data_IF_931896670434
#
_entry.id   IF_931896670434
#
_cell.length_a   1.000
_cell.length_b   1.000
_cell.length_c   1.000
_cell.angle_alpha   90.00
_cell.angle_beta   90.00
_cell.angle_gamma   90.00
#
_symmetry.space_group_name_H-M   'P 1'
#
loop_
_entity.id
_entity.type
_entity.pdbx_description
1 polymer ?
#
# COMPACT_ATOMS: atom_id res chain seq x y z
N UNK A 1 2.23 -33.04 -17.66
CA UNK A 1 3.22 -32.29 -16.99
C UNK A 1 4.37 -32.38 -16.41
N UNK A 2 5.88 -32.19 -17.03
CA UNK A 2 6.81 -32.39 -15.97
C UNK A 2 7.06 -31.52 -14.89
N UNK A 3 8.60 -31.80 -14.33
CA UNK A 3 8.52 -30.99 -13.29
C UNK A 3 9.02 -29.65 -13.57
N UNK A 4 9.75 -29.11 -14.51
CA UNK A 4 10.21 -28.22 -15.02
C UNK A 4 9.04 -27.39 -15.89
N UNK A 5 8.39 -27.71 -16.39
CA UNK A 5 7.12 -27.07 -17.35
C UNK A 5 6.22 -27.24 -15.72
N UNK A 6 6.03 -27.90 -14.94
CA UNK A 6 5.18 -26.92 -14.22
C UNK A 6 5.77 -25.87 -12.79
N UNK A 7 6.78 -25.82 -13.14
CA UNK A 7 7.68 -24.92 -12.15
C UNK A 7 7.39 -23.32 -13.27
N UNK A 8 7.71 -23.53 -14.45
CA UNK A 8 7.51 -22.36 -15.43
C UNK A 8 6.13 -22.14 -15.55
N UNK A 9 4.86 -23.08 -15.71
CA UNK A 9 3.91 -22.62 -15.29
C UNK A 9 2.94 -21.79 -14.25
N UNK A 10 3.69 -22.13 -12.89
CA UNK A 10 3.04 -21.66 -12.05
C UNK A 10 4.06 -20.28 -11.53
N UNK A 11 5.33 -20.12 -12.44
CA UNK A 11 5.89 -18.74 -12.28
C UNK A 11 4.81 -17.87 -13.64
N UNK A 12 4.60 -18.62 -14.51
CA UNK A 12 4.17 -17.65 -15.65
C UNK A 12 2.41 -17.13 -14.76
N UNK A 13 2.04 -17.92 -14.43
CA UNK A 13 0.11 -17.92 -13.89
C UNK A 13 0.65 -16.71 -12.79
N UNK A 14 1.44 -17.22 -12.04
CA UNK A 14 1.73 -16.06 -10.68
C UNK A 14 2.02 -14.37 -11.28
N UNK A 15 2.45 -14.39 -12.60
CA UNK A 15 2.89 -13.19 -13.06
C UNK A 15 1.87 -12.38 -13.77
N UNK A 16 0.41 -13.37 -14.46
CA UNK A 16 -0.11 -12.92 -15.25
C UNK A 16 -1.25 -12.31 -14.23
N UNK A 17 -1.52 -13.23 -13.06
CA UNK A 17 -2.65 -12.97 -11.72
C UNK A 17 -1.73 -11.50 -11.23
N UNK A 18 -0.94 -11.44 -11.19
CA UNK A 18 -0.29 -10.28 -10.37
C UNK A 18 -0.72 -9.06 -11.59
N UNK A 19 -0.30 -9.19 -12.33
CA UNK A 19 -0.61 -8.11 -13.55
C UNK A 19 -2.21 -7.92 -13.90
N UNK A 20 -3.48 -8.66 -13.89
CA UNK A 20 -4.42 -8.31 -14.05
C UNK A 20 -5.22 -8.23 -12.90
N UNK A 21 -4.71 -8.54 -11.72
CA UNK A 21 -4.58 -7.63 -10.01
C UNK A 21 -4.31 -5.80 -10.46
N UNK A 22 -3.25 -5.51 -10.77
CA UNK A 22 -2.60 -4.90 -10.74
C UNK A 22 -3.59 -3.57 -11.77
N UNK A 23 -3.87 -4.37 -12.63
CA UNK A 23 -4.90 -3.47 -14.32
C UNK A 23 -6.55 -2.96 -13.05
N UNK A 24 -6.68 -3.91 -12.42
CA UNK A 24 -7.93 -3.83 -12.07
C UNK A 24 -8.04 -2.99 -10.86
N UNK A 25 -7.40 -3.29 -9.75
CA UNK A 25 -7.45 -2.48 -8.54
C UNK A 25 -6.42 -1.26 -8.45
N UNK A 26 -5.37 -1.25 -9.19
CA UNK A 26 -4.71 -0.21 -9.26
C UNK A 26 -5.01 0.97 -10.74
N UNK A 27 -4.95 0.56 -11.49
CA UNK A 27 -5.61 1.02 -12.69
C UNK A 27 -6.73 1.37 -13.19
N UNK A 28 -8.06 0.80 -12.92
CA UNK A 28 -9.49 0.29 -12.90
C UNK A 28 -9.51 0.55 -14.36
N UNK A 29 -8.56 -0.21 -15.37
CA UNK A 29 -8.68 -0.67 -16.39
C UNK A 29 -8.69 -2.25 -16.68
N UNK A 30 -9.55 -3.24 -15.98
CA UNK A 30 -9.81 -4.82 -16.32
C UNK A 30 -9.30 -5.12 -17.62
N UNK A 31 -8.93 -6.28 -18.34
CA UNK A 31 -8.33 -6.75 -19.50
C UNK A 31 -9.56 -8.19 -19.70
N UNK A 32 -9.36 -8.85 -18.53
CA UNK A 32 -10.82 -9.82 -18.29
C UNK A 32 -11.55 -10.09 -17.73
N UNK A 33 -12.65 -11.01 -17.91
CA UNK A 33 -13.45 -11.48 -16.75
C UNK A 33 -13.16 -11.40 -15.17
N UNK A 34 -14.37 -11.33 -14.45
CA UNK A 34 -14.06 -11.96 -13.17
C UNK A 34 -14.09 -13.51 -13.30
N UNK A 35 -14.84 -13.99 -14.25
CA UNK A 35 -14.56 -15.62 -14.14
C UNK A 35 -13.55 -15.74 -15.05
N UNK A 36 -12.98 -15.36 -15.67
CA UNK A 36 -11.61 -15.52 -16.54
C UNK A 36 -10.65 -15.64 -15.18
N UNK A 37 -10.68 -14.32 -14.54
CA UNK A 37 -9.19 -14.65 -13.39
C UNK A 37 -9.75 -15.64 -12.16
N UNK A 38 -10.69 -15.76 -11.88
CA UNK A 38 -11.34 -16.67 -11.01
C UNK A 38 -10.74 -18.04 -11.81
N UNK A 39 -10.52 -18.65 -13.06
CA UNK A 39 -10.07 -19.74 -13.45
C UNK A 39 -8.43 -19.53 -13.51
N UNK A 40 -7.84 -18.62 -13.99
CA UNK A 40 -6.38 -18.47 -13.60
C UNK A 40 -6.09 -18.91 -12.19
N UNK A 41 -6.46 -18.11 -11.33
CA UNK A 41 -6.47 -18.72 -10.37
C UNK A 41 -6.59 -20.13 -9.22
N UNK A 42 -7.93 -20.70 -9.44
CA UNK A 42 -7.98 -21.71 -9.26
C UNK A 42 -6.60 -22.62 -10.20
N UNK A 43 -6.44 -22.61 -11.28
CA UNK A 43 -5.46 -23.46 -11.98
C UNK A 43 -4.48 -23.29 -11.47
N UNK A 44 -3.36 -22.26 -10.74
CA UNK A 44 -2.85 -21.94 -10.11
C UNK A 44 -2.73 -22.84 -8.25
N UNK A 45 -3.70 -22.69 -8.10
CA UNK A 45 -3.85 -22.83 -6.46
C UNK A 45 -3.73 -24.65 -6.90
N UNK A 46 -4.31 -25.33 -8.15
CA UNK A 46 -4.24 -26.47 -8.57
C UNK A 46 -2.72 -27.09 -8.54
N UNK A 47 -2.36 -26.50 -9.53
CA UNK A 47 -0.71 -26.68 -9.60
C UNK A 47 0.75 -26.09 -7.96
N UNK A 48 -0.16 -25.40 -7.46
CA UNK A 48 0.96 -25.33 -6.29
C UNK A 48 0.44 -26.43 -5.24
N UNK A 49 -0.80 -26.84 -5.26
CA UNK A 49 -0.98 -27.91 -4.12
C UNK A 49 -0.50 -29.46 -4.75
N UNK A 50 -0.26 -29.51 -6.32
CA UNK A 50 0.33 -31.05 -7.07
C UNK A 50 1.99 -30.67 -6.81
N UNK A 51 2.50 -29.67 -6.94
CA UNK A 51 3.87 -29.22 -7.03
C UNK A 51 3.98 -28.07 -5.34
N UNK A 52 4.02 -28.52 -4.01
CA UNK A 52 4.43 -27.45 -3.09
C UNK A 52 5.54 -27.18 -2.57
N UNK A 53 6.74 -27.65 -3.95
CA UNK A 53 7.88 -27.42 -3.99
C UNK A 53 8.30 -25.58 -4.16
N UNK A 54 7.60 -25.88 -5.35
CA UNK A 54 7.73 -24.40 -6.27
C UNK A 54 6.26 -23.51 -5.55
N UNK A 55 5.96 -23.54 -4.98
CA UNK A 55 4.78 -22.36 -4.60
C UNK A 55 6.03 -21.31 -3.52
N UNK A 56 5.75 -20.06 -4.15
CA UNK A 56 6.16 -19.18 -2.48
C UNK A 56 5.56 -18.07 -1.80
N UNK A 57 6.04 -17.64 -0.80
CA UNK A 57 5.76 -16.83 0.04
C UNK A 57 4.65 -16.15 -0.58
N UNK A 58 5.28 -15.16 -1.25
CA UNK A 58 4.15 -14.27 -2.43
C UNK A 58 3.58 -14.53 -3.10
N UNK A 59 3.00 -16.01 -3.50
CA UNK A 59 2.14 -16.49 -4.43
C UNK A 59 1.06 -15.44 -4.34
N UNK A 60 0.21 -15.43 -5.28
CA UNK A 60 -0.95 -14.45 -5.19
C UNK A 60 -2.38 -15.50 -4.71
N UNK A 61 -1.79 -17.02 -4.83
CA UNK A 61 -3.10 -17.39 -3.98
C UNK A 61 -2.66 -17.57 -2.22
N UNK A 62 -1.50 -16.80 -1.60
CA UNK A 62 -1.67 -16.38 -0.23
C UNK A 62 -2.31 -15.36 -0.30
N UNK A 63 -2.82 -14.71 -0.83
CA UNK A 63 -3.55 -13.54 -0.68
C UNK A 63 -4.96 -13.41 -0.02
N UNK A 64 -5.51 -15.03 -0.44
CA UNK A 64 -6.88 -15.32 0.52
C UNK A 64 -6.34 -15.59 1.69
N UNK A 65 -6.84 -15.18 2.89
CA UNK A 65 -6.29 -15.53 3.98
C UNK A 65 -6.81 -16.73 5.01
N UNK A 66 -5.93 -16.94 5.44
CA UNK A 66 -6.28 -18.01 6.87
C UNK A 66 -5.14 -18.54 7.72
N UNK A 67 -4.88 -17.87 7.46
CA UNK A 67 -3.43 -17.76 8.80
C UNK A 67 -3.98 -16.73 10.30
N UNK A 68 -4.07 -17.70 11.18
CA UNK A 68 -4.46 -16.62 12.43
C UNK A 68 -3.59 -16.79 12.63
N UNK A 69 -3.22 -15.07 13.51
CA UNK A 69 -2.56 -14.53 14.31
C UNK A 69 -2.43 -14.47 15.39
N UNK A 70 -1.61 -15.21 16.06
CA UNK A 70 -2.31 -15.47 17.58
C UNK A 70 -2.04 -14.24 18.47
N UNK A 71 -1.15 -13.35 17.89
CA UNK A 71 -0.57 -12.14 18.88
C UNK A 71 0.58 -11.27 17.68
N UNK A 72 0.59 -9.52 17.26
CA UNK A 72 1.13 -9.22 16.70
C UNK A 72 2.52 -8.92 17.06
N UNK A 73 3.66 -9.08 16.55
CA UNK A 73 4.99 -8.89 17.17
C UNK A 73 5.00 -6.96 17.14
N UNK A 74 5.87 -6.32 18.20
CA UNK A 74 6.19 -5.41 18.21
C UNK A 74 7.68 -5.32 16.91
N UNK A 75 7.31 -4.44 16.07
CA UNK A 75 8.96 -4.16 15.70
C UNK A 75 9.64 -2.98 15.21
N UNK A 76 10.74 -2.66 15.83
CA UNK A 76 11.37 -1.45 15.54
C UNK A 76 11.46 -0.84 14.09
N UNK A 77 10.98 0.48 13.84
CA UNK A 77 11.52 1.20 12.02
C UNK A 77 12.89 1.06 12.12
N UNK A 78 13.22 0.74 11.10
CA UNK A 78 14.65 0.96 10.19
C UNK A 78 14.65 2.81 10.18
N UNK A 79 13.72 3.65 9.43
CA UNK A 79 13.39 4.76 9.54
C UNK A 79 12.54 5.10 10.55
N UNK A 80 12.51 6.37 11.63
CA UNK A 80 11.28 6.62 12.04
C UNK A 80 10.42 7.64 11.08
N UNK A 81 8.82 6.98 12.05
CA UNK A 81 7.92 7.53 11.73
C UNK A 81 7.25 8.21 11.85
N UNK A 82 8.06 9.70 11.80
CA UNK A 82 7.19 11.48 12.54
C UNK A 82 6.19 11.69 12.30
N UNK A 83 5.44 12.63 12.59
CA UNK A 83 4.59 13.05 12.58
C UNK A 83 4.80 14.48 12.11
N UNK A 84 3.55 15.04 11.69
CA UNK A 84 3.53 16.35 10.76
C UNK A 84 3.22 17.35 11.94
N UNK A 85 3.81 18.62 10.87
CA UNK A 85 3.40 19.84 12.17
C UNK A 85 1.94 20.02 10.93
N UNK A 86 0.88 20.84 11.66
CA UNK A 86 -0.18 21.69 11.29
C UNK A 86 0.43 23.29 10.95
N UNK A 87 -0.68 23.50 9.66
CA UNK A 87 -0.77 24.84 9.59
C UNK A 87 -1.81 25.15 9.20
N UNK A 88 -2.19 26.58 9.41
CA UNK A 88 -3.82 27.23 9.40
C UNK A 88 -3.91 28.18 8.71
N UNK A 89 -2.70 29.32 8.22
CA UNK A 89 -2.52 30.20 7.62
C UNK A 89 -1.49 30.37 6.03
N UNK A 90 -1.80 31.02 5.61
CA UNK A 90 -0.87 31.52 4.46
C UNK A 90 0.52 31.99 5.08
N UNK A 91 0.50 32.96 5.89
CA UNK A 91 1.35 33.12 6.94
C UNK A 91 2.23 32.63 7.28
N UNK A 92 1.81 31.47 7.82
CA UNK A 92 3.09 30.35 8.30
C UNK A 92 2.95 29.29 7.88
N UNK A 93 2.79 29.32 6.57
CA UNK A 93 3.67 28.73 5.19
C UNK A 93 4.82 29.72 5.06
N UNK A 94 4.63 30.88 4.70
CA UNK A 94 5.22 31.95 4.44
C UNK A 94 6.36 31.92 5.69
N UNK A 95 6.11 31.87 6.77
CA UNK A 95 7.41 31.68 7.62
C UNK A 95 8.13 30.27 7.58
N UNK A 96 7.27 29.09 7.40
CA UNK A 96 7.84 28.00 7.38
C UNK A 96 9.07 28.03 5.83
N UNK A 97 8.72 29.06 5.07
CA UNK A 97 9.41 29.02 3.83
C UNK A 97 10.32 29.48 4.00
N UNK A 98 10.02 30.76 4.61
CA UNK A 98 11.40 31.50 5.13
C UNK A 98 12.31 31.23 6.25
N UNK A 99 12.05 29.37 7.48
CA UNK A 99 13.14 29.29 7.58
C UNK A 99 13.68 27.92 7.03
N UNK A 100 12.83 27.46 6.00
CA UNK A 100 13.77 26.40 4.97
C UNK A 100 15.18 27.64 4.18
N UNK A 101 14.60 28.67 3.93
CA UNK A 101 15.59 29.45 2.79
C UNK A 101 16.55 30.23 4.21
N UNK A 102 16.54 30.13 5.05
CA UNK A 102 18.04 30.29 6.11
C UNK A 102 18.98 28.76 6.19
N UNK A 103 18.75 27.81 5.46
CA UNK A 103 19.43 26.41 5.72
C UNK A 103 19.94 26.13 4.19
N UNK A 104 19.50 26.66 3.17
CA UNK A 104 19.83 26.33 2.09
C UNK A 104 19.80 27.58 1.03
N UNK A 105 20.75 27.73 0.23
CA UNK A 105 20.42 29.06 -0.87
C UNK A 105 20.06 28.37 -2.25
N UNK A 106 19.78 27.36 -2.33
CA UNK A 106 19.26 26.37 -3.60
C UNK A 106 17.22 26.73 -3.51
N UNK A 107 17.18 27.03 -5.03
CA UNK A 107 15.70 26.80 -5.08
C UNK A 107 14.95 25.93 -4.93
N UNK A 108 13.89 26.28 -3.77
CA UNK A 108 12.86 25.56 -2.98
C UNK A 108 11.79 25.31 -4.20
N UNK A 109 11.51 23.67 -4.33
CA UNK A 109 10.24 22.84 -4.68
C UNK A 109 9.55 22.59 -3.73
N UNK A 110 8.20 22.64 -3.79
CA UNK A 110 7.20 22.55 -2.60
C UNK A 110 6.15 21.49 -3.92
N UNK A 111 6.20 19.79 -2.71
CA UNK A 111 5.03 18.84 -3.27
C UNK A 111 4.03 19.01 -2.41
N UNK A 112 2.67 19.23 -2.94
CA UNK A 112 1.52 19.50 -1.99
C UNK A 112 0.76 18.05 -2.25
N UNK A 113 -0.04 17.01 -1.34
CA UNK A 113 -0.35 15.66 -1.59
C UNK A 113 -1.72 15.90 -0.80
N UNK A 114 -2.69 15.15 -0.81
CA UNK A 114 -3.79 14.75 -0.24
C UNK A 114 -3.70 14.53 1.18
N UNK A 115 -3.84 15.11 1.91
CA UNK A 115 -3.90 13.98 3.79
C UNK A 115 -4.78 12.96 4.13
N UNK A 116 -4.70 11.55 3.47
CA UNK A 116 -5.37 10.11 3.44
C UNK A 116 -5.88 10.21 5.23
N UNK A 117 -6.90 9.52 5.36
CA UNK A 117 -7.28 9.44 6.53
C UNK A 117 -7.52 8.01 6.90
N UNK A 118 -6.69 7.62 7.40
CA UNK A 118 -6.49 6.04 7.63
C UNK A 118 -5.37 5.48 8.29
N UNK A 119 -4.52 4.44 8.53
CA UNK A 119 -3.44 3.46 9.08
C UNK A 119 -2.37 3.81 8.97
N UNK A 120 -1.46 4.62 8.94
CA UNK A 120 0.32 5.01 8.52
C UNK A 120 0.72 3.40 8.38
N UNK A 121 1.26 2.94 7.34
CA UNK A 121 2.21 1.99 7.62
C UNK A 121 3.32 1.90 6.59
N UNK A 122 4.25 1.52 7.33
CA UNK A 122 5.86 1.21 6.77
C UNK A 122 6.26 -0.38 6.01
N UNK A 123 6.18 -0.50 4.42
CA UNK A 123 6.20 -1.57 4.08
C UNK A 123 7.56 -1.69 3.50
N UNK A 124 8.40 -2.94 3.86
CA UNK A 124 9.27 -3.49 3.42
C UNK A 124 9.54 -4.27 1.80
N UNK A 125 10.21 -3.74 1.50
CA UNK A 125 10.51 -4.63 0.01
C UNK A 125 12.06 -5.48 0.03
N UNK A 126 12.20 -6.56 0.18
CA UNK A 126 14.00 -7.18 -0.46
C UNK A 126 13.46 -7.74 -2.14
N UNK A 127 14.46 -6.96 -2.68
CA UNK A 127 14.53 -7.62 -4.27
C UNK A 127 13.00 -8.15 -4.73
N UNK A 128 12.28 -7.29 -4.66
CA UNK A 128 10.83 -6.72 -5.27
C UNK A 128 10.21 -7.49 -4.63
N UNK A 129 10.30 -8.27 -3.46
CA UNK A 129 9.20 -9.51 -2.74
C UNK A 129 8.80 -8.02 -1.41
N UNK A 130 7.69 -8.49 -1.09
CA UNK A 130 7.08 -7.97 -0.24
C UNK A 130 7.83 -8.60 1.39
N UNK A 131 8.50 -8.14 1.97
CA UNK A 131 8.52 -8.72 3.17
C UNK A 131 8.19 -8.67 4.69
N UNK A 132 7.99 -7.73 4.92
CA UNK A 132 7.27 -7.14 6.09
C UNK A 132 6.10 -6.07 6.00
N UNK A 133 5.73 -5.47 6.68
CA UNK A 133 4.48 -4.63 7.03
C UNK A 133 4.52 -4.49 8.60
N UNK A 134 4.78 -2.76 8.47
CA UNK A 134 4.40 -2.49 10.19
C UNK A 134 3.67 -1.28 10.23
N UNK A 135 2.68 -1.25 11.46
CA UNK A 135 2.31 0.16 11.66
C UNK A 135 2.80 1.19 11.91
N UNK A 136 2.56 2.32 12.05
CA UNK A 136 3.46 3.60 12.34
C UNK A 136 3.63 3.33 13.97
N UNK A 137 2.82 2.77 14.75
CA UNK A 137 3.09 2.97 16.31
C UNK A 137 3.03 4.06 17.31
N UNK A 138 4.10 4.17 17.66
CA UNK A 138 4.76 5.38 18.78
C UNK A 138 5.10 6.44 17.74
N UNK A 139 5.51 5.81 16.36
CA UNK A 139 7.07 6.61 15.68
C UNK A 139 8.20 5.82 15.44
N UNK A 140 8.58 5.14 16.68
CA UNK A 140 9.85 4.20 16.89
C UNK A 140 10.19 2.53 16.54
N UNK A 141 8.63 2.08 16.73
CA UNK A 141 8.99 0.56 16.46
C UNK A 141 6.67 0.69 16.68
N UNK A 142 6.62 0.11 16.15
CA UNK A 142 4.81 -0.80 15.67
C UNK A 142 4.63 -2.21 15.70
N UNK A 143 3.17 -2.60 15.02
CA UNK A 143 3.13 -3.77 15.37
C UNK A 143 3.38 -4.83 13.74
N UNK A 144 3.66 -5.82 13.74
CA UNK A 144 3.68 -6.71 11.95
C UNK A 144 2.74 -6.63 11.75
N UNK A 145 2.29 -6.50 10.80
CA UNK A 145 0.60 -6.22 10.48
C UNK A 145 1.44 -7.32 9.10
N UNK A 146 2.00 -7.73 8.58
CA UNK A 146 2.58 -8.47 7.36
C UNK A 146 1.46 -9.03 6.59
N UNK A 147 0.84 -10.02 7.51
CA UNK A 147 -0.12 -11.17 7.00
C UNK A 147 -1.52 -10.56 6.53
N UNK A 148 -1.78 -9.63 7.48
CA UNK A 148 -3.51 -8.55 7.10
C UNK A 148 -2.89 -7.59 5.77
N UNK A 149 -1.68 -6.84 5.88
CA UNK A 149 -1.33 -6.30 4.67
C UNK A 149 -1.53 -7.22 3.51
N UNK A 150 -1.12 -7.71 3.74
CA UNK A 150 -0.88 -9.02 1.77
C UNK A 150 -2.34 -9.28 1.35
N UNK A 151 -3.22 -9.39 2.13
CA UNK A 151 -4.64 -9.13 1.29
C UNK A 151 -5.19 -8.07 0.70
N UNK A 152 -4.59 -7.12 1.23
CA UNK A 152 -4.89 -5.82 0.02
C UNK A 152 -4.43 -5.75 -0.79
N UNK A 153 -5.34 -5.59 -1.94
CA UNK A 153 -5.07 -5.74 -3.46
C UNK A 153 -4.31 -5.17 -4.01
N UNK A 154 -3.94 -3.35 -3.66
CA UNK A 154 -3.92 -2.86 -3.97
C UNK A 154 -2.12 -2.33 -3.76
N UNK A 155 -1.72 -3.62 -2.82
CA UNK A 155 -0.35 -3.87 -2.32
C UNK A 155 0.43 -4.65 -3.33
N UNK A 156 1.00 -4.99 -4.05
CA UNK A 156 1.98 -5.35 -4.84
C UNK A 156 2.65 -6.69 -3.66
N UNK A 157 2.07 -8.06 -3.96
CA UNK A 157 3.02 -9.04 -2.79
C UNK A 157 4.53 -8.81 -4.01
N UNK A 158 4.91 -8.60 -5.08
CA UNK A 158 6.02 -8.64 -6.08
C UNK A 158 5.77 -7.85 -6.93
N UNK A 159 7.19 -6.71 -6.90
CA UNK A 159 7.21 -5.63 -8.07
C UNK A 159 7.72 -6.14 -9.15
N UNK A 160 7.26 -5.12 -9.90
CA UNK A 160 7.53 -5.07 -11.55
C UNK A 160 8.64 -3.74 -12.22
N UNK A 161 9.20 -4.19 -12.97
CA UNK A 161 10.03 -3.10 -13.24
C UNK A 161 11.72 -2.72 -12.86
N UNK A 162 12.13 -1.13 -13.10
CA UNK A 162 13.24 -1.34 -12.46
C UNK A 162 13.53 -0.42 -10.77
N UNK A 163 13.33 -1.51 -10.04
CA UNK A 163 13.24 -1.26 -8.14
C UNK A 163 14.17 -1.41 -7.44
N UNK A 164 14.81 -0.55 -6.39
CA UNK A 164 16.00 -1.09 -5.76
C UNK A 164 15.61 -2.09 -4.84
N UNK A 165 16.85 -2.82 -4.15
CA UNK A 165 17.10 -4.01 -3.85
C UNK A 165 16.65 -4.19 -2.79
N UNK A 166 16.42 -2.81 -1.67
CA UNK A 166 16.12 -3.11 -0.56
C UNK A 166 15.66 -1.53 0.38
N UNK A 167 13.95 -1.29 0.33
CA UNK A 167 13.64 0.00 1.14
C UNK A 167 12.63 -0.65 1.33
N UNK A 168 11.85 0.66 2.05
CA UNK A 168 10.45 0.83 2.79
C UNK A 168 9.61 1.46 1.61
N UNK A 169 8.54 1.47 1.74
CA UNK A 169 7.92 2.24 1.15
C UNK A 169 6.59 2.58 2.28
N UNK A 170 6.07 4.05 2.42
CA UNK A 170 5.14 4.33 3.25
C UNK A 170 4.31 4.75 2.95
N UNK A 171 2.58 4.42 3.71
CA UNK A 171 1.97 5.13 2.75
C UNK A 171 0.44 5.15 4.14
N UNK A 172 -0.59 4.93 3.51
CA UNK A 172 -1.84 5.13 4.57
C UNK A 172 -2.89 3.83 3.53
N UNK A 173 -3.43 3.35 5.43
CA UNK A 173 -4.31 2.09 4.41
C UNK A 173 -5.74 2.66 4.83
N UNK A 174 -6.72 2.38 4.18
CA UNK A 174 -7.84 3.34 4.88
C UNK A 174 -9.04 2.18 4.16
N UNK A 175 -10.11 2.22 4.67
CA UNK A 175 -11.15 1.68 4.58
C UNK A 175 -11.82 2.44 3.83
N UNK A 176 -12.18 2.41 2.14
CA UNK A 176 -13.32 3.26 1.63
C UNK A 176 -14.64 3.27 1.39
N UNK A 177 -15.21 4.74 1.44
CA UNK A 177 -16.65 4.84 2.03
C UNK A 177 -17.72 4.16 1.49
N UNK A 178 -17.62 2.53 0.59
CA UNK A 178 -18.40 2.37 -0.12
C UNK A 178 -18.03 1.01 0.55
N UNK A 179 -17.30 0.30 0.77
CA UNK A 179 -16.60 -0.59 1.84
C UNK A 179 -17.43 -0.37 3.42
N UNK A 180 -16.91 0.55 3.87
CA UNK A 180 -17.29 0.83 5.03
C UNK A 180 -19.60 1.44 5.31
N UNK A 181 -19.56 1.86 4.23
CA UNK A 181 -21.22 1.27 4.44
C UNK A 181 -21.54 0.12 4.06
N UNK A 182 -21.14 -0.95 3.35
CA UNK A 182 -21.81 -1.98 3.23
C UNK A 182 -21.13 -3.24 4.79
N UNK A 183 -20.40 -2.59 5.14
CA UNK A 183 -20.00 -3.46 6.65
C UNK A 183 -20.83 -3.19 7.43
N UNK A 184 -21.33 -1.83 7.85
CA UNK A 184 -22.43 -1.22 8.17
C UNK A 184 -23.78 -1.45 8.14
N UNK A 185 -24.79 -1.75 7.30
CA UNK A 185 -25.50 -2.60 6.82
C UNK A 185 -25.78 -3.59 6.73
N UNK A 186 -24.71 -4.57 6.73
CA UNK A 186 -24.33 -5.71 7.26
C UNK A 186 -25.01 -6.10 8.57
N UNK A 187 -24.18 -5.27 9.32
CA UNK A 187 -24.01 -4.93 10.99
C UNK A 187 -25.57 -4.88 11.90
N UNK A 188 -26.27 -3.71 10.97
CA UNK A 188 -27.10 -3.57 11.56
C UNK A 188 -28.52 -4.84 10.53
N UNK A 189 -28.38 -5.39 9.77
CA UNK A 189 -28.98 -6.42 9.37
C UNK A 189 -29.41 -7.56 10.22
N UNK A 190 -28.11 -7.85 10.81
CA UNK A 190 -27.51 -8.77 12.14
C UNK A 190 -27.86 -8.46 13.71
N UNK A 191 -28.25 -6.62 13.71
CA UNK A 191 -28.61 -6.35 15.04
C UNK A 191 -27.23 -6.07 16.02
N UNK A 192 -26.27 -6.01 14.89
CA UNK A 192 -24.82 -5.56 15.88
C UNK A 192 -25.15 -3.48 15.79
N UNK A 193 -24.11 -3.32 16.46
CA UNK A 193 -23.95 -1.86 16.72
C UNK A 193 -22.78 -1.48 15.37
N UNK A 194 -23.22 -0.38 14.66
CA UNK A 194 -21.94 0.09 13.70
C UNK A 194 -21.22 0.54 13.70
N UNK A 195 -20.04 0.39 13.25
CA UNK A 195 -18.98 1.18 13.08
C UNK A 195 -19.04 2.83 13.17
N UNK A 196 -17.97 3.61 13.62
CA UNK A 196 -18.63 4.82 14.40
C UNK A 196 -17.55 5.94 13.40
N UNK A 197 -16.52 4.70 12.46
CA UNK A 197 -16.13 6.09 11.12
C UNK A 197 -15.24 5.01 10.12
N UNK A 198 -14.62 5.25 9.17
CA UNK A 198 -13.88 4.27 7.93
C UNK A 198 -12.83 4.23 8.67
N UNK A 199 -11.96 5.28 9.69
CA UNK A 199 -10.17 5.32 10.19
C UNK A 199 -10.35 4.43 11.00
N UNK A 200 -11.29 4.85 12.04
CA UNK A 200 -11.01 3.38 13.41
C UNK A 200 -11.53 1.93 12.56
N UNK A 201 -12.20 1.54 11.64
CA UNK A 201 -12.29 0.44 11.21
C UNK A 201 -11.54 -0.25 10.20
N UNK A 202 -10.92 0.47 9.98
CA UNK A 202 -9.20 0.50 9.07
C UNK A 202 -8.63 -0.38 9.85
N UNK A 203 -8.27 0.57 11.34
CA UNK A 203 -7.30 0.55 12.58
C UNK A 203 -7.20 -0.94 12.60
N UNK A 204 -9.03 -1.29 13.29
CA UNK A 204 -9.71 -2.29 14.03
C UNK A 204 -9.43 -3.47 12.94
N UNK A 205 -9.39 -3.29 11.86
CA UNK A 205 -9.41 -4.72 10.74
C UNK A 205 -8.49 -5.09 11.29
N UNK A 206 -6.83 -3.84 10.06
CA UNK A 206 -6.34 -4.02 10.00
C UNK A 206 -5.28 -4.91 11.68
N UNK A 207 -5.81 -5.21 12.71
CA UNK A 207 -5.08 -5.78 13.57
C UNK A 207 -6.36 -7.19 14.00
N UNK A 208 -7.09 -7.33 13.19
CA UNK A 208 -7.67 -8.65 13.14
C UNK A 208 -6.99 -9.69 13.19
N UNK A 209 -7.03 -11.10 14.09
CA UNK A 209 -6.49 -12.20 14.12
C UNK A 209 -6.78 -13.02 12.67
N UNK A 210 -7.62 -13.18 12.38
CA UNK A 210 -8.06 -13.69 11.08
C UNK A 210 -7.65 -12.89 9.65
N UNK A 211 -6.78 -13.26 9.21
CA UNK A 211 -6.35 -12.14 7.59
C UNK A 211 -7.45 -13.03 6.48
N UNK A 212 -8.38 -13.50 6.54
CA UNK A 212 -9.64 -13.97 6.22
C UNK A 212 -10.75 -13.01 6.34
N UNK A 213 -11.09 -12.40 7.49
CA UNK A 213 -11.74 -11.54 7.75
C UNK A 213 -11.44 -9.92 6.87
N UNK A 214 -10.28 -10.06 7.20
CA UNK A 214 -9.36 -9.01 6.74
C UNK A 214 -9.30 -8.55 5.15
N UNK A 215 -9.40 -9.66 4.99
CA UNK A 215 -9.37 -9.82 2.81
C UNK A 215 -11.03 -9.39 2.71
N UNK A 216 -11.94 -9.61 3.22
CA UNK A 216 -13.04 -9.49 3.00
C UNK A 216 -13.84 -8.42 3.67
N UNK A 217 -13.01 -7.40 4.04
CA UNK A 217 -13.29 -6.34 4.64
C UNK A 217 -12.59 -5.15 3.30
N UNK A 218 -11.98 -5.35 2.87
CA UNK A 218 -12.02 -4.52 1.01
C UNK A 218 -11.05 -3.31 1.74
N UNK A 219 -10.36 -3.26 2.50
CA UNK A 219 -9.31 -2.07 2.56
C UNK A 219 -8.47 -1.73 1.36
N UNK A 220 -7.58 -0.73 1.12
CA UNK A 220 -7.34 0.14 -0.22
C UNK A 220 -6.09 0.69 0.57
N UNK A 221 -5.23 1.54 -0.25
CA UNK A 221 -3.89 2.11 0.16
C UNK A 221 -3.54 3.31 -1.10
N UNK A 222 -2.81 4.45 -0.50
CA UNK A 222 -2.13 4.99 -1.35
C UNK A 222 -0.68 4.88 -0.60
N UNK A 223 -0.01 4.98 -1.41
CA UNK A 223 1.91 5.06 -0.79
C UNK A 223 2.23 6.23 -1.29
N UNK A 224 3.02 6.97 -0.24
CA UNK A 224 3.33 7.92 -0.79
C UNK A 224 4.73 8.55 -0.65
N UNK A 225 5.51 7.52 0.01
CA UNK A 225 6.81 8.08 0.97
C UNK A 225 8.13 6.89 0.36
N UNK A 226 8.99 6.85 -0.41
CA UNK A 226 10.13 6.01 -0.34
C UNK A 226 11.13 6.09 0.57
N UNK A 227 11.86 5.12 1.22
CA UNK A 227 12.89 5.15 1.88
C UNK A 227 13.70 4.34 2.02
N UNK A 228 15.38 4.37 1.92
CA UNK A 228 15.94 3.55 1.39
C UNK A 228 17.78 4.33 1.94
N UNK A 229 18.81 3.39 1.89
CA UNK A 229 20.07 3.75 1.64
C UNK A 229 20.08 3.61 0.30
N UNK A 230 21.18 4.64 0.30
CA UNK A 230 21.21 4.73 -1.76
C UNK A 230 20.73 4.98 -2.50
N UNK A 231 19.39 5.62 -2.46
CA UNK A 231 18.09 5.38 -3.41
C UNK A 231 18.69 6.94 -4.73
N UNK A 232 18.85 5.98 -5.60
CA UNK A 232 18.95 7.34 -6.63
C UNK A 232 17.46 8.00 -7.46
N UNK A 233 17.02 8.60 -6.42
CA UNK A 233 15.86 9.45 -6.75
C UNK A 233 16.06 10.90 -6.35
N UNK A 234 15.62 11.58 -7.78
CA UNK A 234 15.78 13.30 -7.29
C UNK A 234 14.62 13.79 -6.32
N UNK A 235 13.79 13.56 -5.60
CA UNK A 235 13.00 14.37 -4.61
C UNK A 235 11.51 13.42 -4.21
N UNK A 236 11.26 14.30 -3.92
CA UNK A 236 9.87 13.60 -3.25
C UNK A 236 8.96 13.07 -4.73
N UNK A 237 8.67 13.93 -5.66
CA UNK A 237 7.98 14.23 -6.49
C UNK A 237 8.03 13.05 -7.19
N UNK A 238 9.42 12.43 -7.61
CA UNK A 238 10.07 11.72 -8.69
C UNK A 238 10.03 10.62 -7.58
N UNK A 239 10.24 10.47 -6.75
CA UNK A 239 10.25 9.06 -5.70
C UNK A 239 8.67 8.78 -6.26
N UNK A 240 7.90 9.09 -5.68
CA UNK A 240 6.21 9.00 -6.11
C UNK A 240 5.82 8.34 -7.35
N UNK A 241 6.69 9.08 -8.55
CA UNK A 241 6.64 8.71 -9.48
C UNK A 241 6.84 7.41 -9.80
N UNK A 242 8.49 7.32 -9.61
CA UNK A 242 8.97 5.72 -9.60
C UNK A 242 8.00 4.55 -8.67
N UNK A 243 7.79 4.74 -7.48
CA UNK A 243 6.57 3.88 -6.82
C UNK A 243 5.73 3.34 -7.97
N UNK A 244 4.88 4.32 -8.30
CA UNK A 244 4.06 4.24 -9.33
C UNK A 244 4.44 3.22 -10.39
N UNK A 245 5.56 3.21 -11.02
CA UNK A 245 6.65 2.47 -12.21
C UNK A 245 6.54 1.24 -11.44
N UNK A 246 6.76 0.79 -10.66
CA UNK A 246 6.89 -0.49 -9.73
C UNK A 246 5.75 -1.42 -9.50
N UNK A 247 4.43 -0.80 -9.27
CA UNK A 247 3.37 -1.35 -9.49
C UNK A 247 2.59 -1.20 -8.20
N UNK A 248 2.98 -0.02 -7.42
CA UNK A 248 2.32 0.58 -6.44
C UNK A 248 0.66 1.53 -6.74
N UNK A 249 -0.06 1.62 -6.19
CA UNK A 249 -0.68 2.92 -5.90
C UNK A 249 -0.48 4.22 -5.36
N UNK A 250 -0.56 4.81 -5.84
CA UNK A 250 0.53 6.64 -5.65
C UNK A 250 -0.77 7.33 -5.68
N UNK A 251 -0.61 8.41 -4.99
CA UNK A 251 -0.98 10.06 -5.74
C UNK A 251 -0.69 10.31 -7.28
N UNK A 252 -1.31 10.48 -8.35
CA UNK A 252 -1.34 11.18 -9.22
C UNK A 252 -1.49 12.26 -9.36
N UNK A 253 -1.15 13.19 -10.68
CA UNK A 253 -1.19 14.52 -10.62
C UNK A 253 -2.26 14.52 -11.88
N UNK A 254 -3.06 13.69 -12.69
CA UNK A 254 -3.83 13.74 -12.79
C UNK A 254 -5.41 13.93 -12.59
N UNK A 255 -5.17 13.12 -11.23
CA UNK A 255 -6.16 13.22 -10.44
C UNK A 255 -6.19 14.12 -9.06
N UNK A 256 -5.02 15.53 -9.45
CA UNK A 256 -4.33 16.80 -8.37
C UNK A 256 -4.71 16.08 -6.93
N UNK A 257 -3.86 14.76 -7.01
CA UNK A 257 -3.61 14.38 -5.44
C UNK A 257 -2.57 14.56 -5.20
N UNK A 258 -1.31 14.73 -5.92
CA UNK A 258 -0.15 14.98 -5.89
C UNK A 258 0.32 16.41 -6.87
N UNK A 259 0.87 17.40 -6.45
CA UNK A 259 1.28 18.76 -7.24
C UNK A 259 2.40 18.98 -6.60
N UNK A 260 3.32 19.18 -7.73
CA UNK A 260 4.59 20.11 -7.93
C UNK A 260 4.67 21.78 -8.06
N UNK A 261 5.26 22.45 -6.77
CA UNK A 261 4.94 23.93 -7.41
C UNK A 261 6.67 24.62 -6.67
N UNK A 262 6.55 25.63 -6.96
CA UNK A 262 7.96 26.53 -6.75
C UNK A 262 7.77 27.83 -5.77
N UNK A 263 5.98 27.74 -5.97
CA UNK A 263 5.62 29.10 -5.25
C UNK A 263 4.41 29.21 -4.10
N UNK A 264 4.57 29.73 -3.02
CA UNK A 264 3.69 29.55 -2.09
C UNK A 264 1.62 29.76 -2.94
N UNK A 265 1.69 30.72 -3.95
CA UNK A 265 0.85 30.56 -4.10
C UNK A 265 0.22 29.33 -4.96
N UNK A 266 0.92 28.53 -5.44
CA UNK A 266 0.40 27.07 -5.81
C UNK A 266 0.21 26.04 -4.74
N UNK A 267 1.29 26.52 -3.57
CA UNK A 267 0.55 25.79 -2.32
C UNK A 267 -0.90 26.06 -2.37
N UNK A 268 -1.46 27.68 -2.14
CA UNK A 268 -2.75 27.76 -1.78
C UNK A 268 -3.29 27.64 -2.75
N UNK A 269 -2.90 27.61 -3.92
CA UNK A 269 -3.92 26.84 -5.26
C UNK A 269 -4.66 25.32 -5.42
N UNK A 270 -4.10 24.65 -4.41
CA UNK A 270 -3.83 23.09 -4.37
C UNK A 270 -4.45 22.49 -2.88
N UNK A 271 -4.87 23.70 -2.17
CA UNK A 271 -5.76 23.55 -0.87
C UNK A 271 -6.90 24.41 -1.18
#
# INVERSE_FOLDING_TARGET
MNVQEAKEEILRLSSLINHHNYLYYVKSEPEISDYDFDMLLKKLVELENTHPQFTFDNSPTKRVGGDLTKKFVTVQHRYPMLSLSNTYSEEEIREWEARIKKTTDEPLQFVCELKYDGVAVGIRYEKGQLTRAVTRGDGSQGEDITTNVKTIRTIPLSLTGNFPDDFEIRGEIFMPLQSFKRLNEEREDIGEPVFANPRNTASGTLKLQDSKIVAERTLDSFLYGVYGDNLQLNGHFESVQAAGSWGFKVPTSDNNFIVRTDSIAGIMDFI
#
